data_IF_123518421348
#
_entry.id   IF_123518421348
#
_cell.length_a   1.000
_cell.length_b   1.000
_cell.length_c   1.000
_cell.angle_alpha   90.00
_cell.angle_beta   90.00
_cell.angle_gamma   90.00
#
_symmetry.space_group_name_H-M   'P 1'
#
loop_
_entity.id
_entity.type
_entity.pdbx_description
1 polymer ?
#
# COMPACT_ATOMS: atom_id res chain seq x y z
N UNK A 1 -22.02 -9.21 15.39
CA UNK A 1 -20.99 -10.28 14.76
C UNK A 1 -19.69 -9.98 14.62
N UNK A 2 -18.66 -10.35 15.08
CA UNK A 2 -17.42 -9.84 15.36
C UNK A 2 -16.75 -9.67 14.18
N UNK A 3 -15.87 -8.71 13.56
CA UNK A 3 -14.83 -8.43 12.08
C UNK A 3 -14.23 -9.58 12.48
N UNK A 4 -13.71 -10.27 11.36
CA UNK A 4 -12.39 -10.98 11.44
C UNK A 4 -11.18 -10.35 11.42
N UNK A 5 -10.80 -11.20 12.69
CA UNK A 5 -9.70 -10.57 13.56
C UNK A 5 -8.82 -11.83 13.48
N UNK A 6 -7.20 -11.11 12.97
CA UNK A 6 -6.13 -12.08 12.66
C UNK A 6 -5.38 -12.09 14.21
N UNK A 7 -5.05 -12.92 15.24
CA UNK A 7 -4.46 -12.40 15.90
C UNK A 7 -2.93 -12.73 15.90
N UNK A 8 -2.15 -11.56 15.57
CA UNK A 8 -0.86 -11.83 15.55
C UNK A 8 0.05 -11.70 17.02
N UNK A 9 1.28 -12.23 17.35
CA UNK A 9 2.03 -12.51 18.18
C UNK A 9 3.63 -11.77 17.53
N UNK A 10 4.01 -10.66 18.34
CA UNK A 10 5.60 -10.05 17.44
C UNK A 10 6.44 -11.00 17.92
N UNK A 11 7.00 -11.78 17.09
CA UNK A 11 8.33 -12.70 17.18
C UNK A 11 9.50 -12.41 17.45
N UNK A 12 9.80 -10.64 16.86
CA UNK A 12 11.10 -10.52 16.79
C UNK A 12 11.03 -8.98 16.30
N UNK A 13 11.47 -8.17 16.66
CA UNK A 13 12.12 -6.57 16.54
C UNK A 13 13.44 -6.23 16.40
N UNK A 14 13.31 -5.95 15.05
CA UNK A 14 14.69 -5.62 14.22
C UNK A 14 15.27 -3.74 14.02
N UNK A 15 16.13 -3.45 14.85
CA UNK A 15 16.43 -1.71 14.02
C UNK A 15 17.05 -2.01 13.30
N UNK A 16 15.80 -0.87 12.54
CA UNK A 16 16.75 -0.76 10.86
C UNK A 16 17.64 0.84 10.68
N UNK A 17 16.99 1.34 11.36
CA UNK A 17 17.41 2.50 11.73
C UNK A 17 17.64 3.44 13.17
N UNK A 18 17.82 4.23 13.08
CA UNK A 18 17.43 4.97 14.66
C UNK A 18 16.17 5.15 14.95
N UNK A 19 15.12 5.58 14.21
CA UNK A 19 13.74 5.93 14.19
C UNK A 19 13.29 4.91 13.41
N UNK A 20 13.35 3.57 12.99
CA UNK A 20 12.92 3.08 12.37
C UNK A 20 13.04 1.33 12.47
N UNK A 21 12.11 0.61 12.68
CA UNK A 21 12.21 -0.67 13.50
C UNK A 21 10.91 -1.75 12.63
N UNK A 22 11.73 -2.85 12.38
CA UNK A 22 10.83 -3.89 11.83
C UNK A 22 10.28 -4.80 12.65
N UNK A 23 8.83 -5.43 12.69
CA UNK A 23 8.64 -5.88 13.46
C UNK A 23 8.03 -7.31 12.98
N UNK A 24 8.95 -8.69 12.92
CA UNK A 24 8.06 -9.73 12.75
C UNK A 24 6.78 -10.67 13.69
N UNK A 25 5.95 -10.97 12.78
CA UNK A 25 4.70 -11.11 13.52
C UNK A 25 4.48 -12.71 13.56
N UNK A 26 4.03 -13.49 14.07
CA UNK A 26 3.52 -15.07 13.87
C UNK A 26 1.93 -15.03 13.91
N UNK A 27 1.67 -15.67 13.32
CA UNK A 27 0.17 -15.71 13.57
C UNK A 27 -0.30 -16.85 14.54
N UNK A 28 -1.11 -16.96 15.04
CA UNK A 28 -1.55 -17.49 16.43
C UNK A 28 -2.61 -18.48 16.73
N UNK A 29 -3.58 -18.52 15.32
CA UNK A 29 -4.83 -19.18 14.68
C UNK A 29 -3.96 -20.83 14.18
N UNK A 30 -2.86 -20.83 13.76
CA UNK A 30 -2.18 -22.03 13.66
C UNK A 30 -2.32 -22.09 11.83
N UNK A 31 -2.57 -20.96 11.13
CA UNK A 31 -2.63 -20.77 9.54
C UNK A 31 -1.71 -19.62 9.01
N UNK A 32 -0.80 -19.86 8.36
CA UNK A 32 0.50 -18.92 7.72
C UNK A 32 -0.48 -18.03 6.95
N UNK A 33 -0.08 -16.82 7.33
CA UNK A 33 -0.83 -15.81 6.56
C UNK A 33 -0.86 -16.02 5.39
N UNK A 34 -1.82 -15.67 4.58
CA UNK A 34 -1.79 -15.78 2.96
C UNK A 34 -2.13 -14.45 2.65
N UNK A 35 -0.61 -13.79 1.93
CA UNK A 35 -1.19 -12.57 1.91
C UNK A 35 -0.57 -12.05 -0.16
N UNK A 36 -0.15 -11.43 -0.64
CA UNK A 36 0.61 -10.74 -1.90
C UNK A 36 1.53 -9.80 -1.98
N UNK A 37 2.94 -9.90 -2.51
CA UNK A 37 3.75 -8.78 -2.19
C UNK A 37 3.24 -7.46 -2.54
N UNK A 38 3.87 -6.62 -1.42
CA UNK A 38 3.12 -5.15 -1.62
C UNK A 38 1.74 -4.95 -0.87
N UNK A 39 1.09 -6.03 -0.14
CA UNK A 39 -0.07 -6.00 0.63
C UNK A 39 0.07 -5.00 2.10
N UNK A 40 -0.98 -5.03 2.61
CA UNK A 40 -0.64 -4.61 3.75
C UNK A 40 -1.42 -5.27 5.05
N UNK A 41 -1.32 -4.79 6.65
CA UNK A 41 -2.43 -5.20 7.44
C UNK A 41 -2.91 -4.17 8.18
N UNK A 42 -4.23 -3.90 8.51
CA UNK A 42 -4.55 -2.85 9.47
C UNK A 42 -4.91 -3.55 10.51
N UNK A 43 -4.07 -2.99 11.63
CA UNK A 43 -4.30 -2.80 13.26
C UNK A 43 -4.81 -2.67 13.94
N UNK A 44 -5.47 -3.37 14.76
CA UNK A 44 -6.94 -2.69 15.84
C UNK A 44 -6.17 -2.29 16.85
N UNK A 45 -6.08 -1.07 17.21
CA UNK A 45 -4.82 -1.00 18.23
C UNK A 45 -6.01 -0.04 19.50
N UNK A 46 -5.86 -0.34 20.96
CA UNK A 46 -5.82 0.46 22.07
C UNK A 46 -5.36 1.23 22.60
N UNK A 47 -5.73 2.78 22.41
CA UNK A 47 -4.62 3.94 22.70
C UNK A 47 -5.25 4.64 23.67
N UNK A 48 -5.37 4.76 24.73
CA UNK A 48 -6.06 5.93 25.81
C UNK A 48 -7.46 5.95 25.70
N UNK A 49 -8.05 4.30 25.81
CA UNK A 49 -9.49 4.26 25.82
C UNK A 49 -10.44 4.28 24.38
N UNK A 50 -9.50 4.13 23.23
CA UNK A 50 -10.54 4.35 21.99
C UNK A 50 -9.78 3.36 20.83
N UNK A 51 -10.31 2.92 20.12
CA UNK A 51 -9.88 1.93 18.68
C UNK A 51 -9.30 2.86 18.45
N UNK A 52 -7.74 2.38 17.75
CA UNK A 52 -7.52 3.24 16.83
C UNK A 52 -6.86 2.15 15.38
N UNK A 53 -6.93 2.79 14.20
CA UNK A 53 -7.01 1.31 13.22
C UNK A 53 -5.95 1.92 12.60
N UNK A 54 -4.68 1.54 12.19
CA UNK A 54 -3.56 1.77 11.16
C UNK A 54 -3.54 1.04 10.43
N UNK A 55 -3.08 0.89 8.74
CA UNK A 55 -2.20 0.00 8.10
C UNK A 55 -0.79 0.27 8.16
N UNK A 56 -0.36 -1.10 7.96
CA UNK A 56 1.14 -0.83 7.77
C UNK A 56 1.29 -2.14 6.57
N UNK A 57 2.35 -1.32 5.11
CA UNK A 57 2.47 -2.27 4.48
C UNK A 57 3.40 -3.43 4.99
N UNK A 58 3.24 -5.09 4.42
CA UNK A 58 4.43 -6.12 4.64
C UNK A 58 5.75 -5.88 4.17
N UNK A 59 6.36 -5.25 4.62
CA UNK A 59 8.17 -5.25 4.42
C UNK A 59 9.02 -7.01 4.24
N UNK A 60 8.05 -8.27 4.41
CA UNK A 60 7.89 -9.69 4.27
C UNK A 60 7.46 -9.84 2.89
N UNK A 61 7.68 -10.56 2.20
CA UNK A 61 7.55 -11.53 0.81
C UNK A 61 6.76 -12.75 0.90
N UNK A 62 5.98 -13.58 0.38
CA UNK A 62 4.98 -14.01 0.73
C UNK A 62 5.79 -15.46 0.66
N UNK A 63 6.27 -16.64 0.82
CA UNK A 63 7.22 -17.36 0.75
C UNK A 63 8.71 -17.60 0.34
N UNK A 64 9.11 -16.27 0.63
CA UNK A 64 10.52 -15.69 0.41
C UNK A 64 10.87 -16.14 2.28
N UNK A 65 10.11 -14.83 2.45
CA UNK A 65 10.46 -14.56 4.24
C UNK A 65 9.63 -15.81 4.92
N UNK A 66 10.42 -16.27 6.81
CA UNK A 66 9.61 -17.38 6.72
C UNK A 66 8.15 -17.05 7.62
N UNK A 67 8.03 -15.39 8.20
CA UNK A 67 7.02 -14.96 8.65
C UNK A 67 6.42 -13.21 8.13
N UNK A 68 5.29 -12.80 8.23
CA UNK A 68 4.80 -11.47 7.59
C UNK A 68 6.06 -10.63 8.78
N UNK A 69 6.43 -9.64 8.22
CA UNK A 69 6.85 -8.32 9.10
C UNK A 69 6.36 -6.93 8.45
N UNK A 70 6.21 -6.33 9.18
CA UNK A 70 5.95 -4.82 8.94
C UNK A 70 7.20 -3.77 9.71
N UNK A 71 7.07 -2.57 8.22
CA UNK A 71 8.42 -1.48 9.02
C UNK A 71 7.89 -0.52 9.59
N UNK A 72 8.25 0.02 10.68
CA UNK A 72 7.21 1.10 11.28
C UNK A 72 8.59 2.07 11.06
N UNK A 73 8.40 2.98 10.77
CA UNK A 73 9.13 4.50 11.06
C UNK A 73 8.66 5.49 11.86
N UNK A 74 9.09 5.96 12.70
CA UNK A 74 9.01 6.39 14.21
C UNK A 74 8.19 7.83 13.79
N UNK A 75 6.87 8.59 13.83
CA UNK A 75 7.02 9.96 13.36
C UNK A 75 7.11 10.70 15.41
N UNK A 76 7.55 11.79 14.56
CA UNK A 76 7.60 12.45 16.36
C UNK A 76 6.24 12.99 16.86
N UNK A 77 5.51 13.64 16.28
CA UNK A 77 3.79 13.47 16.65
C UNK A 77 2.97 13.04 16.51
N UNK A 78 3.51 11.40 15.93
CA UNK A 78 2.14 10.39 15.35
C UNK A 78 2.08 9.77 16.26
N UNK A 79 0.94 9.62 17.43
CA UNK A 79 0.18 8.50 17.80
C UNK A 79 0.30 7.11 18.09
N UNK A 80 0.10 6.63 16.46
CA UNK A 80 0.16 5.33 16.44
C UNK A 80 1.63 5.11 16.61
N UNK A 81 2.67 5.59 15.80
CA UNK A 81 4.36 5.31 15.48
C UNK A 81 4.83 5.08 16.44
N UNK A 82 4.58 5.88 17.60
CA UNK A 82 4.87 6.09 18.91
C UNK A 82 4.50 4.66 19.93
N UNK A 83 2.97 4.52 20.14
CA UNK A 83 2.55 3.16 20.84
C UNK A 83 3.70 1.89 19.93
N UNK A 84 3.76 2.09 18.54
CA UNK A 84 4.59 0.84 18.14
C UNK A 84 6.02 1.01 18.74
N UNK A 85 6.82 1.68 18.80
CA UNK A 85 8.19 1.88 19.16
C UNK A 85 7.79 2.32 20.94
N UNK A 86 7.11 2.24 21.33
CA UNK A 86 7.05 2.40 23.27
C UNK A 86 6.34 1.49 23.85
N UNK A 87 5.76 0.86 23.06
CA UNK A 87 4.76 0.07 24.06
C UNK A 87 4.83 -1.41 23.30
N UNK A 88 5.29 -2.01 21.93
CA UNK A 88 5.12 -2.94 21.13
C UNK A 88 6.43 -4.07 21.58
N UNK A 89 6.60 -5.09 22.21
CA UNK A 89 7.83 -5.65 22.91
C UNK A 89 7.48 -7.16 21.84
N UNK A 90 8.53 -7.61 21.94
CA UNK A 90 7.99 -8.92 21.82
C UNK A 90 7.40 -9.87 22.42
N UNK A 91 6.59 -10.46 21.83
CA UNK A 91 5.46 -11.18 23.15
C UNK A 91 4.61 -10.67 22.92
N UNK A 92 4.57 -9.57 22.37
CA UNK A 92 3.04 -8.39 22.17
C UNK A 92 2.12 -9.75 21.46
N UNK A 93 1.06 -9.40 21.91
CA UNK A 93 -0.28 -10.34 20.79
C UNK A 93 -0.70 -9.04 20.19
N UNK A 94 -1.22 -8.66 19.23
CA UNK A 94 -1.94 -7.67 18.34
C UNK A 94 -2.92 -8.68 17.42
N UNK A 95 -3.54 -7.40 17.14
CA UNK A 95 -5.02 -7.89 16.16
C UNK A 95 -5.02 -7.05 15.21
N UNK A 96 -5.57 -7.52 13.92
CA UNK A 96 -5.06 -7.12 12.61
C UNK A 96 -6.38 -7.44 12.31
N UNK A 97 -6.67 -6.73 10.87
CA UNK A 97 -8.04 -7.17 9.69
C UNK A 97 -7.26 -8.17 8.73
N UNK A 98 -7.73 -9.05 8.03
CA UNK A 98 -6.77 -9.62 6.94
C UNK A 98 -6.20 -8.89 5.92
N UNK A 99 -4.78 -9.61 5.21
CA UNK A 99 -4.22 -8.73 4.12
C UNK A 99 -5.12 -7.89 3.24
N UNK A 100 -4.73 -6.67 2.64
CA UNK A 100 -5.70 -6.18 1.94
C UNK A 100 -5.03 -5.12 1.17
N UNK A 101 -5.05 -4.26 0.40
CA UNK A 101 -4.40 -3.24 -1.00
C UNK A 101 -4.30 -3.88 -2.09
N UNK A 102 -4.51 -3.34 -3.18
CA UNK A 102 -3.96 -3.61 -4.25
C UNK A 102 -3.04 -3.04 -5.43
N UNK A 103 -1.75 -2.91 -4.13
CA UNK A 103 -0.39 -2.24 -4.52
C UNK A 103 0.57 -3.21 -4.20
N UNK A 104 0.03 -4.74 -5.59
CA UNK A 104 0.71 -5.92 -6.01
C UNK A 104 1.02 -6.26 -7.60
N UNK A 105 2.11 -6.85 -7.76
CA UNK A 105 2.17 -7.58 -8.95
C UNK A 105 0.48 -7.80 -9.90
N UNK A 106 1.13 -7.72 -11.02
CA UNK A 106 -0.05 -8.13 -12.29
C UNK A 106 0.56 -9.41 -11.95
N UNK A 107 -0.39 -10.55 -12.74
CA UNK A 107 0.04 -11.70 -13.37
C UNK A 107 0.77 -11.39 -14.70
N UNK A 108 1.97 -11.58 -15.02
CA UNK A 108 2.63 -11.87 -16.10
C UNK A 108 2.89 -12.96 -16.77
N UNK A 109 2.36 -13.85 -16.67
CA UNK A 109 2.23 -15.41 -17.34
C UNK A 109 4.00 -15.66 -17.83
N UNK A 110 4.66 -15.64 -16.90
CA UNK A 110 6.38 -15.44 -17.31
C UNK A 110 6.53 -14.45 -18.65
N UNK A 111 6.28 -13.36 -19.37
CA UNK A 111 6.82 -12.58 -19.88
C UNK A 111 7.46 -11.64 -19.44
N UNK A 112 8.64 -11.32 -20.20
CA UNK A 112 9.73 -10.48 -19.48
C UNK A 112 9.87 -9.15 -19.72
N UNK A 113 9.69 -8.29 -18.52
CA UNK A 113 9.32 -7.28 -18.27
C UNK A 113 10.48 -6.57 -17.47
N UNK A 114 10.53 -5.05 -17.45
CA UNK A 114 11.53 -3.86 -16.39
C UNK A 114 10.00 -3.61 -15.44
N UNK A 115 10.85 -3.42 -14.04
CA UNK A 115 9.82 -3.33 -13.27
C UNK A 115 10.91 -1.84 -12.19
N UNK A 116 10.27 -0.76 -12.23
CA UNK A 116 10.90 0.39 -11.46
C UNK A 116 9.86 0.62 -10.61
N UNK A 117 10.99 0.43 -9.13
CA UNK A 117 10.48 0.99 -7.53
C UNK A 117 10.87 2.25 -7.43
N UNK A 118 9.96 3.19 -7.04
CA UNK A 118 10.27 3.96 -6.88
C UNK A 118 9.84 4.94 -5.49
N UNK A 119 10.81 4.30 -4.41
CA UNK A 119 10.79 4.46 -2.67
C UNK A 119 10.98 6.03 -2.58
N UNK A 120 10.94 6.39 -1.61
CA UNK A 120 11.31 7.49 -0.54
C UNK A 120 11.15 7.40 0.82
N UNK A 121 12.24 7.13 1.54
CA UNK A 121 12.08 6.70 3.57
C UNK A 121 11.04 5.59 3.67
N UNK A 122 10.27 5.52 4.35
CA UNK A 122 9.84 4.43 4.86
C UNK A 122 8.70 4.10 3.91
N UNK A 123 8.80 4.23 2.17
CA UNK A 123 7.69 4.00 1.14
C UNK A 123 8.41 2.70 0.70
N UNK A 124 9.42 2.81 0.97
CA UNK A 124 9.93 1.29 0.54
C UNK A 124 9.85 -0.20 1.21
N UNK A 125 8.49 -0.19 2.12
CA UNK A 125 8.10 -1.38 3.01
C UNK A 125 7.70 -2.35 1.45
N UNK A 126 6.40 -1.98 1.00
CA UNK A 126 6.34 -2.24 -0.03
C UNK A 126 6.82 -2.76 -1.56
N UNK A 127 7.56 -1.94 -1.20
CA UNK A 127 8.12 -1.77 -2.89
C UNK A 127 9.33 -3.01 -2.65
N UNK A 128 10.02 -3.19 -1.46
CA UNK A 128 10.62 -4.44 -0.50
C UNK A 128 10.54 -5.45 -0.71
N UNK A 129 9.34 -5.75 -0.26
CA UNK A 129 8.25 -7.23 -0.63
C UNK A 129 7.82 -7.42 -1.76
N UNK A 130 7.82 -6.62 -3.27
CA UNK A 130 7.45 -6.38 -4.43
C UNK A 130 8.84 -7.27 -4.86
N UNK A 131 9.91 -6.41 -4.55
CA UNK A 131 11.00 -6.77 -5.26
C UNK A 131 11.62 -8.03 -5.30
N UNK A 132 11.73 -8.64 -3.91
CA UNK A 132 11.82 -9.71 -3.33
C UNK A 132 10.93 -11.13 -4.11
N UNK A 133 9.65 -10.93 -4.31
CA UNK A 133 8.74 -11.02 -4.94
C UNK A 133 9.14 -11.77 -6.35
N UNK A 134 9.68 -10.32 -7.02
CA UNK A 134 9.69 -10.76 -8.40
C UNK A 134 10.88 -11.00 -8.46
N UNK A 135 11.60 -10.73 -8.42
CA UNK A 135 13.32 -11.53 -8.21
C UNK A 135 13.67 -12.95 -8.11
N UNK A 136 12.29 -13.75 -7.18
CA UNK A 136 12.81 -14.59 -6.59
C UNK A 136 11.78 -15.76 -7.68
N UNK A 137 10.74 -15.04 -8.17
CA UNK A 137 9.72 -16.14 -9.13
C UNK A 137 9.44 -15.55 -10.31
N UNK A 138 9.82 -14.60 -10.94
CA UNK A 138 9.98 -14.00 -12.53
C UNK A 138 11.48 -14.38 -12.91
N UNK A 139 11.47 -15.51 -13.44
CA UNK A 139 12.62 -15.41 -14.28
C UNK A 139 13.38 -14.12 -15.31
N UNK A 140 12.47 -13.59 -16.09
CA UNK A 140 13.01 -12.78 -16.96
C UNK A 140 12.60 -11.63 -16.43
N UNK A 141 12.35 -10.99 -15.54
CA UNK A 141 12.07 -9.87 -14.98
C UNK A 141 13.73 -8.79 -14.48
N UNK A 142 13.33 -7.90 -15.17
CA UNK A 142 15.03 -6.71 -14.53
C UNK A 142 13.95 -5.79 -13.70
N UNK A 143 15.03 -5.54 -12.37
CA UNK A 143 13.88 -4.77 -11.28
C UNK A 143 15.34 -3.56 -11.11
N UNK A 144 14.73 -2.41 -11.19
CA UNK A 144 15.88 -1.28 -10.89
C UNK A 144 14.81 -0.22 -9.89
N UNK A 145 15.45 0.08 -8.37
CA UNK A 145 14.77 0.26 -7.22
C UNK A 145 16.03 1.90 -7.11
N UNK A 146 15.12 3.18 -7.73
CA UNK A 146 15.23 4.12 -7.12
C UNK A 146 14.87 4.67 -5.54
N UNK A 147 15.81 4.84 -4.77
CA UNK A 147 15.64 5.07 -3.28
C UNK A 147 16.23 6.35 -2.71
N UNK A 148 15.20 7.03 -3.08
CA UNK A 148 15.84 8.46 -1.96
C UNK A 148 15.47 8.45 -0.43
N UNK A 149 16.25 8.82 0.15
CA UNK A 149 16.29 9.13 1.63
C UNK A 149 16.88 10.19 1.88
N UNK A 150 17.25 10.87 3.22
CA UNK A 150 17.67 11.79 3.94
C UNK A 150 18.91 12.00 3.88
N UNK A 151 19.60 10.48 4.60
CA UNK A 151 20.93 10.34 4.40
C UNK A 151 21.30 9.61 4.45
N UNK A 152 22.90 8.35 4.20
CA UNK A 152 22.94 7.08 4.07
C UNK A 152 22.73 6.38 5.74
N UNK A 153 22.78 6.67 6.44
CA UNK A 153 22.60 6.30 8.05
C UNK A 153 20.88 6.28 8.05
N UNK A 154 19.86 6.67 7.21
CA UNK A 154 18.47 6.64 6.94
C UNK A 154 17.85 5.48 6.25
N UNK A 155 18.82 5.15 5.09
CA UNK A 155 18.46 3.84 4.36
C UNK A 155 18.17 3.33 5.22
N UNK A 156 16.93 2.97 4.98
CA UNK A 156 15.71 1.20 5.55
C UNK A 156 16.40 -0.01 4.94
N UNK A 157 17.01 -0.64 5.59
CA UNK A 157 17.69 -2.24 4.86
C UNK A 157 18.21 -2.04 4.08
N UNK A 158 19.39 -1.26 4.57
CA UNK A 158 20.31 -1.15 3.59
C UNK A 158 21.68 -2.29 3.22
N UNK A 159 21.86 -2.96 4.66
CA UNK A 159 22.32 -3.93 4.77
C UNK A 159 21.61 -5.33 3.70
N UNK A 160 20.63 -5.24 4.00
CA UNK A 160 19.80 -6.62 2.78
C UNK A 160 19.74 -5.44 1.59
N UNK A 161 19.38 -4.63 1.45
CA UNK A 161 19.69 -4.36 -0.11
C UNK A 161 20.80 -4.53 -0.70
N UNK A 162 21.92 -4.40 -0.03
CA UNK A 162 23.19 -4.68 -0.46
C UNK A 162 23.12 -6.07 -0.78
N UNK A 163 22.68 -7.13 0.04
CA UNK A 163 22.62 -8.92 -0.05
C UNK A 163 21.83 -9.09 -1.35
N UNK A 164 20.43 -8.54 -1.50
CA UNK A 164 19.19 -8.47 -2.36
C UNK A 164 20.31 -8.33 -4.11
N UNK A 165 20.99 -7.22 -3.84
CA UNK A 165 21.56 -7.08 -5.33
C UNK A 165 23.01 -7.76 -5.22
N UNK A 166 23.71 -8.19 -4.39
CA UNK A 166 24.79 -9.18 -4.59
C UNK A 166 24.52 -10.38 -5.36
N UNK A 167 22.91 -11.00 -4.69
CA UNK A 167 22.30 -11.90 -5.08
C UNK A 167 21.95 -12.26 -6.97
N UNK A 168 21.46 -10.83 -7.13
CA UNK A 168 20.70 -10.86 -8.43
C UNK A 168 21.45 -9.61 -9.49
N UNK A 169 23.06 -9.54 -9.55
CA UNK A 169 23.64 -8.94 -10.42
C UNK A 169 23.49 -8.09 -11.31
N UNK A 170 22.97 -9.42 -11.94
CA UNK A 170 22.22 -9.05 -13.52
C UNK A 170 20.55 -8.66 -13.67
N UNK A 171 19.91 -8.59 -12.44
CA UNK A 171 18.63 -8.49 -12.83
C UNK A 171 18.25 -7.49 -11.98
N UNK A 172 18.51 -6.89 -10.68
CA UNK A 172 18.91 -6.08 -9.70
C UNK A 172 19.79 -4.84 -9.26
N UNK A 173 19.23 -4.25 -9.77
CA UNK A 173 19.95 -2.44 -9.65
C UNK A 173 19.49 -1.68 -8.83
N UNK A 174 20.06 -1.03 -7.31
CA UNK A 174 19.28 -0.37 -6.60
C UNK A 174 20.49 1.50 -7.13
N UNK A 175 19.36 2.61 -6.79
CA UNK A 175 20.13 3.86 -6.96
C UNK A 175 19.47 4.35 -5.77
N UNK A 176 20.70 4.28 -5.32
CA UNK A 176 20.50 5.18 -4.01
C UNK A 176 20.74 6.84 -4.31
N UNK A 177 19.38 7.81 -3.62
CA UNK A 177 19.61 9.29 -4.17
C UNK A 177 19.58 9.98 -2.95
N UNK A 178 20.38 10.76 -2.07
CA UNK A 178 20.50 11.39 -1.17
C UNK A 178 20.19 12.72 -1.16
N UNK A 179 19.34 13.27 -0.13
CA UNK A 179 19.01 14.48 0.04
C UNK A 179 19.91 15.84 0.53
N UNK A 180 20.62 15.04 1.93
CA UNK A 180 21.64 15.60 3.04
C UNK A 180 23.06 14.58 2.54
N UNK A 181 23.60 14.29 1.69
CA UNK A 181 24.50 12.82 1.79
C UNK A 181 25.74 13.77 2.34
N UNK A 182 26.25 12.71 3.19
CA UNK A 182 27.78 13.31 3.50
C UNK A 182 28.87 13.65 2.18
N UNK A 183 29.94 14.39 2.62
CA UNK A 183 31.01 14.64 1.42
C UNK A 183 31.14 13.77 1.06
N UNK A 184 31.76 12.36 1.81
CA UNK A 184 32.33 10.74 1.29
C UNK A 184 31.39 10.03 0.17
N UNK A 185 30.01 10.85 0.32
CA UNK A 185 29.09 9.82 -0.21
C UNK A 185 29.19 9.61 -2.14
N UNK A 186 29.34 8.12 -2.51
CA UNK A 186 29.66 7.99 -3.64
C UNK A 186 28.43 8.26 -4.59
N UNK A 187 26.87 8.06 -4.11
CA UNK A 187 25.50 7.82 -4.93
C UNK A 187 25.60 9.05 -5.06
N UNK A 188 24.30 9.03 -5.92
CA UNK A 188 23.43 10.15 -6.66
C UNK A 188 23.21 11.23 -5.23
N UNK A 189 22.93 12.41 -5.52
CA UNK A 189 22.82 13.82 -4.87
C UNK A 189 21.92 14.20 -4.98
N UNK A 190 20.90 15.26 -4.44
CA UNK A 190 20.27 15.58 -3.96
C UNK A 190 18.63 14.64 -4.33
N UNK A 191 17.30 15.66 -5.16
CA UNK A 191 15.69 15.27 -5.04
C UNK A 191 15.84 14.49 -6.81
N UNK A 192 15.19 13.32 -6.71
CA UNK A 192 14.93 12.95 -8.15
C UNK A 192 13.72 14.31 -8.72
N UNK A 193 13.69 14.44 -9.97
CA UNK A 193 12.88 15.66 -10.52
C UNK A 193 12.52 14.58 -12.06
N UNK A 194 11.95 15.25 -13.09
CA UNK A 194 11.56 14.93 -13.98
C UNK A 194 13.01 14.20 -14.99
N UNK A 195 13.68 15.73 -15.20
CA UNK A 195 14.95 15.26 -15.91
C UNK A 195 15.85 13.76 -15.41
N UNK A 196 16.03 13.29 -14.21
CA UNK A 196 16.27 12.59 -13.69
C UNK A 196 15.96 11.50 -13.88
N UNK A 197 14.35 11.12 -13.50
CA UNK A 197 14.02 9.88 -13.41
C UNK A 197 13.79 9.74 -14.91
N UNK A 198 13.54 10.35 -15.52
CA UNK A 198 13.36 10.09 -17.35
C UNK A 198 14.72 9.39 -18.07
N UNK A 199 16.11 9.97 -17.53
CA UNK A 199 17.08 9.66 -18.32
C UNK A 199 17.10 8.01 -17.18
N UNK A 200 16.88 7.61 -16.15
CA UNK A 200 17.16 6.88 -15.16
C UNK A 200 16.28 5.29 -16.35
N UNK A 201 15.23 5.79 -16.31
CA UNK A 201 14.25 5.32 -17.39
C UNK A 201 14.75 4.85 -18.73
N UNK A 202 15.05 5.99 -19.30
CA UNK A 202 15.29 5.85 -20.57
C UNK A 202 16.77 4.74 -20.86
N UNK A 203 17.58 4.98 -19.78
CA UNK A 203 18.93 4.12 -19.83
C UNK A 203 18.39 2.53 -19.78
N UNK A 204 17.59 2.21 -18.77
CA UNK A 204 17.58 1.16 -18.01
C UNK A 204 15.78 0.10 -18.47
N UNK A 205 15.37 0.35 -19.77
CA UNK A 205 14.40 0.17 -20.26
C UNK A 205 15.20 -1.35 -21.01
N UNK A 206 15.00 -2.11 -21.22
CA UNK A 206 15.67 -3.34 -22.21
C UNK A 206 14.05 -3.65 -22.39
N UNK A 207 13.14 -4.09 -22.12
CA UNK A 207 11.93 -4.22 -22.58
C UNK A 207 11.14 -3.28 -24.02
N UNK A 208 9.96 -3.33 -24.50
CA UNK A 208 9.60 -2.71 -25.21
C UNK A 208 8.48 -1.87 -23.75
N UNK A 209 8.58 -0.65 -23.91
CA UNK A 209 7.57 -0.16 -23.33
C UNK A 209 6.15 -0.11 -22.00
N UNK A 210 5.74 -0.69 -23.34
CA UNK A 210 4.33 -1.83 -22.86
C UNK A 210 4.34 -2.95 -21.66
N UNK A 211 5.90 -3.13 -21.25
CA UNK A 211 6.10 -4.29 -20.75
C UNK A 211 6.73 -3.48 -19.45
N UNK A 212 6.92 -2.65 -19.30
CA UNK A 212 7.17 -1.92 -18.33
C UNK A 212 6.53 -1.61 -16.97
N UNK A 213 6.62 -2.15 -15.81
CA UNK A 213 6.17 -1.55 -14.22
C UNK A 213 6.34 -0.77 -13.45
N UNK A 214 6.04 0.00 -13.14
CA UNK A 214 6.02 1.33 -12.32
C UNK A 214 5.51 1.13 -10.98
N UNK A 215 5.99 1.40 -9.48
CA UNK A 215 5.29 1.27 -8.43
C UNK A 215 5.96 2.35 -7.85
N UNK A 216 5.12 3.54 -7.40
CA UNK A 216 5.65 4.53 -6.62
C UNK A 216 4.77 4.52 -5.01
N UNK A 217 6.11 4.98 -3.70
CA UNK A 217 5.64 4.95 -3.00
C UNK A 217 6.33 5.72 -2.42
N UNK A 218 5.87 7.11 -1.52
CA UNK A 218 6.67 7.88 -0.92
C UNK A 218 5.91 9.28 -0.69
N UNK A 219 6.39 10.64 -0.31
CA UNK A 219 6.18 11.69 -0.13
C UNK A 219 4.71 12.20 -1.61
N UNK A 220 3.88 12.88 -1.25
CA UNK A 220 3.21 13.07 -2.62
C UNK A 220 3.34 13.57 -3.59
N UNK A 221 4.78 14.57 -3.29
CA UNK A 221 5.17 15.60 -4.43
C UNK A 221 6.42 14.24 -5.38
N UNK A 222 6.51 13.62 -4.77
CA UNK A 222 7.53 12.59 -5.02
C UNK A 222 6.83 12.11 -6.19
N UNK A 223 6.12 11.26 -5.38
CA UNK A 223 4.67 10.11 -6.70
C UNK A 223 4.23 10.87 -7.60
N UNK A 224 3.75 12.76 -7.44
CA UNK A 224 3.11 13.01 -8.46
C UNK A 224 4.14 13.36 -9.78
N UNK A 225 5.45 14.16 -9.33
CA UNK A 225 6.21 14.27 -10.63
C UNK A 225 6.33 13.01 -11.05
N UNK A 226 6.43 11.93 -9.93
CA UNK A 226 6.70 10.75 -11.22
C UNK A 226 5.95 9.87 -12.11
N UNK A 227 4.62 10.03 -11.35
CA UNK A 227 3.52 9.70 -12.24
C UNK A 227 3.49 10.85 -13.90
N UNK A 228 3.46 11.61 -13.18
CA UNK A 228 3.60 13.36 -14.88
C UNK A 228 4.41 12.68 -15.32
N UNK A 229 5.63 12.37 -14.72
CA UNK A 229 6.69 12.17 -15.99
C UNK A 229 6.91 11.09 -16.90
N UNK A 230 6.07 9.97 -16.24
CA UNK A 230 6.23 8.79 -17.09
C UNK A 230 5.10 9.01 -17.43
N UNK A 231 4.01 9.51 -17.26
CA UNK A 231 2.72 9.49 -18.53
C UNK A 231 3.24 10.59 -20.02
N UNK A 232 4.19 11.70 -19.16
CA UNK A 232 4.76 12.23 -20.40
C UNK A 232 5.88 11.71 -21.72
N UNK A 233 6.68 10.52 -20.60
CA UNK A 233 7.09 9.61 -21.62
C UNK A 233 6.12 8.58 -22.28
N UNK A 234 5.56 8.85 -22.33
CA UNK A 234 3.93 7.73 -22.96
C UNK A 234 3.57 6.28 -22.00
N UNK A 235 3.98 6.09 -21.32
CA UNK A 235 3.70 4.77 -20.00
C UNK A 235 2.12 5.12 -20.47
N UNK A 236 1.39 4.06 -20.10
CA UNK A 236 -0.12 3.95 -19.80
C UNK A 236 -0.47 4.33 -18.52
N UNK A 237 -1.81 4.37 -18.27
CA UNK A 237 -2.07 4.97 -16.50
C UNK A 237 -1.74 3.66 -15.67
N UNK A 238 -2.27 2.39 -16.36
CA UNK A 238 -2.29 0.60 -15.73
C UNK A 238 -0.86 0.03 -15.37
N UNK A 239 0.13 0.73 -16.13
CA UNK A 239 1.54 0.46 -15.72
C UNK A 239 2.26 1.07 -14.88
N UNK A 240 1.17 2.27 -14.05
CA UNK A 240 2.34 3.07 -12.95
C UNK A 240 0.97 2.66 -12.00
N UNK A 241 0.99 2.18 -10.58
CA UNK A 241 0.88 1.72 -9.14
C UNK A 241 1.44 3.05 -8.37
N UNK A 242 0.22 3.34 -7.25
CA UNK A 242 0.86 4.24 -6.32
C UNK A 242 0.63 3.59 -4.97
N UNK A 243 1.19 4.00 -4.20
CA UNK A 243 0.92 3.83 -2.46
C UNK A 243 1.10 5.10 -1.72
N UNK A 244 0.20 5.83 -0.82
CA UNK A 244 0.19 7.09 -0.13
C UNK A 244 -0.65 6.53 1.25
N UNK A 245 0.64 6.86 2.13
CA UNK A 245 0.59 6.70 3.33
C UNK A 245 0.01 7.54 4.17
N UNK A 246 0.08 9.24 3.28
CA UNK A 246 -0.78 10.07 3.97
C UNK A 246 -2.19 10.78 3.95
N UNK A 247 -2.86 10.91 4.71
CA UNK A 247 -4.28 11.86 3.95
C UNK A 247 -4.09 12.93 5.18
N UNK A 248 -4.22 14.00 4.00
CA UNK A 248 -3.88 15.18 4.45
C UNK A 248 -5.29 15.84 4.39
N UNK A 249 -6.05 15.38 3.75
CA UNK A 249 -7.81 16.11 3.49
C UNK A 249 -8.66 14.95 3.86
N UNK A 250 -9.59 15.10 4.52
CA UNK A 250 -10.72 14.15 4.33
C UNK A 250 -11.38 14.85 2.85
N UNK A 251 -11.60 13.71 2.20
CA UNK A 251 -12.82 13.72 1.03
C UNK A 251 -13.95 14.78 1.17
N UNK A 252 -14.47 15.63 0.83
CA UNK A 252 -15.27 16.73 0.44
C UNK A 252 -16.26 15.51 -0.08
N UNK A 253 -17.91 15.41 0.28
CA UNK A 253 -19.05 14.68 -0.61
C UNK A 253 -18.92 15.42 -1.57
N UNK A 254 -20.14 14.54 -2.72
CA UNK A 254 -20.62 15.42 -3.87
C UNK A 254 -20.87 16.17 -3.79
N UNK A 255 -21.17 17.34 -4.57
CA UNK A 255 -22.27 18.87 -4.47
C UNK A 255 -23.82 17.96 -4.64
N UNK A 256 -24.59 17.23 -4.80
CA UNK A 256 -25.45 16.67 -4.92
C UNK A 256 -25.18 15.51 -4.39
N UNK A 257 -25.96 14.84 -3.33
CA UNK A 257 -26.29 13.47 -3.18
C UNK A 257 -28.04 13.43 -2.40
N UNK A 258 -28.69 12.27 -2.87
CA UNK A 258 -29.91 12.02 -2.77
C UNK A 258 -29.70 10.45 -1.87
N UNK A 259 -30.99 10.39 -0.68
CA UNK A 259 -30.77 9.40 0.00
C UNK A 259 -31.39 8.30 -1.12
N UNK A 260 -30.77 7.05 -0.65
CA UNK A 260 -30.99 6.01 -1.15
C UNK A 260 -30.74 4.53 -0.34
N UNK A 261 -31.52 3.23 -0.29
CA UNK A 261 -31.64 2.43 -0.41
C UNK A 261 -30.80 1.28 -1.12
N UNK A 262 -29.68 0.45 -0.72
CA UNK A 262 -28.72 -0.72 -1.14
C UNK A 262 -28.89 -1.84 -0.59
N UNK A 263 -28.99 -2.64 -1.38
CA UNK A 263 -28.82 -4.13 -0.93
C UNK A 263 -26.72 -4.97 -0.43
N UNK A 264 -27.12 -4.31 0.65
CA UNK A 264 -25.18 -4.64 0.99
C UNK A 264 -24.88 -6.28 1.38
N UNK A 265 -24.94 -7.08 0.59
CA UNK A 265 -24.02 -8.32 1.22
C UNK A 265 -22.42 -8.01 1.53
N UNK A 266 -22.40 -8.42 3.11
CA UNK A 266 -21.44 -8.92 3.73
C UNK A 266 -20.90 -10.14 4.44
N UNK A 267 -19.81 -11.14 3.70
CA UNK A 267 -20.11 -12.58 4.45
C UNK A 267 -21.61 -13.37 4.27
N UNK A 268 -21.85 -13.22 2.80
CA UNK A 268 -22.96 -13.86 2.65
C UNK A 268 -24.35 -13.85 3.63
N UNK A 269 -24.29 -12.35 4.19
CA UNK A 269 -25.74 -11.84 5.17
C UNK A 269 -25.75 -10.62 3.94
N UNK A 270 -26.56 -10.81 3.37
CA UNK A 270 -27.65 -9.73 2.84
C UNK A 270 -29.04 -8.84 3.22
N UNK A 271 -28.28 -7.70 3.12
CA UNK A 271 -29.36 -6.79 4.02
C UNK A 271 -29.58 -5.05 3.26
N UNK A 272 -30.91 -4.89 3.31
CA UNK A 272 -31.04 -3.65 3.10
C UNK A 272 -30.61 -2.22 3.85
N UNK A 273 -29.98 -1.36 3.07
CA UNK A 273 -29.22 -0.29 4.19
C UNK A 273 -29.52 1.12 3.49
N UNK A 274 -29.88 1.96 4.12
CA UNK A 274 -30.29 3.16 4.47
C UNK A 274 -29.37 4.13 4.01
N UNK A 275 -28.72 4.87 3.19
CA UNK A 275 -27.92 5.59 2.64
C UNK A 275 -28.23 6.81 2.75
N UNK A 276 -27.99 7.72 3.70
CA UNK A 276 -28.99 8.87 3.56
C UNK A 276 -27.90 9.91 2.39
N UNK A 277 -28.31 11.02 2.28
CA UNK A 277 -27.82 12.07 1.19
C UNK A 277 -26.30 12.43 2.27
N UNK A 278 -25.45 12.73 1.15
CA UNK A 278 -24.75 13.35 1.91
C UNK A 278 -23.78 12.43 2.52
N UNK A 279 -24.27 11.21 2.51
CA UNK A 279 -23.15 10.18 3.75
C UNK A 279 -22.97 9.21 2.56
N UNK A 280 -21.22 9.20 3.14
CA UNK A 280 -20.80 7.34 2.31
C UNK A 280 -21.19 6.25 2.46
N UNK A 281 -21.21 5.07 2.00
CA UNK A 281 -21.91 4.02 2.16
C UNK A 281 -20.98 3.36 3.72
N UNK A 282 -19.92 3.51 3.64
CA UNK A 282 -19.07 3.25 4.96
C UNK A 282 -20.10 3.87 6.14
N UNK A 283 -19.99 5.07 5.85
CA UNK A 283 -20.41 5.61 7.14
C UNK A 283 -21.87 5.32 7.78
N UNK A 284 -23.04 5.55 6.33
CA UNK A 284 -24.17 4.70 6.68
C UNK A 284 -24.51 3.26 7.48
N UNK A 285 -23.23 2.57 6.77
CA UNK A 285 -23.18 0.98 6.98
C UNK A 285 -22.43 0.71 8.77
N UNK A 286 -21.47 2.06 9.35
CA UNK A 286 -21.40 2.11 10.57
C UNK A 286 -22.61 2.53 11.21
N UNK A 287 -23.00 3.73 11.25
CA UNK A 287 -24.39 4.27 11.90
C UNK A 287 -25.44 2.91 11.84
N UNK A 288 -25.39 2.00 10.73
CA UNK A 288 -26.64 1.13 10.94
C UNK A 288 -25.94 -0.77 12.18
N UNK A 289 -24.33 0.24 12.36
CA UNK A 289 -23.76 -1.15 13.21
C UNK A 289 -23.52 -2.17 12.39
N UNK A 290 -23.17 -2.15 11.10
CA UNK A 290 -22.81 -3.17 10.49
C UNK A 290 -21.34 -2.74 9.60
N UNK A 291 -20.42 -3.57 10.19
CA UNK A 291 -18.49 -3.23 10.71
C UNK A 291 -18.13 -4.07 9.36
N UNK A 292 -18.29 -3.47 8.14
CA UNK A 292 -17.73 -3.76 6.92
C UNK A 292 -16.13 -2.87 7.06
N UNK A 293 -15.36 -3.96 6.41
CA UNK A 293 -13.90 -3.48 6.30
C UNK A 293 -13.66 -1.88 6.44
N UNK A 294 -12.27 -1.60 7.16
CA UNK A 294 -12.12 -0.42 6.54
C UNK A 294 -10.96 0.09 7.31
N UNK A 295 -9.76 1.47 7.10
CA UNK A 295 -8.65 1.52 7.52
C UNK A 295 -8.66 3.14 7.28
N UNK A 296 -7.91 3.60 6.67
CA UNK A 296 -8.49 5.50 6.29
C UNK A 296 -8.95 6.37 5.93
N UNK A 297 -10.26 6.03 5.71
CA UNK A 297 -11.39 6.70 5.59
C UNK A 297 -11.42 7.71 4.24
N UNK A 298 -10.46 8.03 3.72
CA UNK A 298 -9.95 8.92 2.54
C UNK A 298 -9.82 8.27 1.07
N UNK A 299 -10.13 7.05 0.71
CA UNK A 299 -10.26 6.38 -0.58
C UNK A 299 -8.73 6.16 -0.89
N UNK A 300 -7.58 6.21 -0.25
CA UNK A 300 -5.85 5.90 -0.33
C UNK A 300 -5.76 4.55 -0.04
N UNK A 301 -6.67 3.84 0.72
CA UNK A 301 -6.04 2.17 1.42
C UNK A 301 -6.64 1.03 0.46
N UNK A 302 -8.02 1.29 0.61
CA UNK A 302 -8.40 -0.14 -0.16
C UNK A 302 -9.16 -1.06 0.44
N UNK A 303 -8.87 -0.93 1.74
CA UNK A 303 -9.57 -1.62 2.92
C UNK A 303 -11.21 -1.56 3.02
N UNK A 304 -11.52 -0.64 2.13
CA UNK A 304 -13.34 -0.41 2.22
C UNK A 304 -13.68 -0.64 0.45
N UNK A 305 -12.83 -1.45 -0.14
CA UNK A 305 -13.12 -2.05 -1.13
C UNK A 305 -14.39 -2.69 -1.75
N UNK A 306 -15.21 -3.15 -2.15
CA UNK A 306 -16.38 -3.90 -2.93
C UNK A 306 -16.86 -4.06 -4.23
N UNK A 307 -17.28 -4.63 -4.34
CA UNK A 307 -17.94 -4.83 -5.84
C UNK A 307 -19.39 -4.61 -6.02
N UNK A 308 -19.44 -3.35 -6.74
CA UNK A 308 -20.65 -3.10 -7.52
C UNK A 308 -21.25 -4.16 -8.47
N UNK A 309 -22.59 -4.91 -8.02
CA UNK A 309 -23.02 -5.48 -9.24
C UNK A 309 -23.80 -5.08 -10.24
N UNK A 310 -24.48 -4.44 -9.61
CA UNK A 310 -25.80 -3.37 -10.18
C UNK A 310 -25.54 -2.34 -9.71
N UNK A 311 -26.35 -0.78 -10.50
CA UNK A 311 -26.35 0.60 -9.95
C UNK A 311 -25.34 0.96 -10.13
N UNK A 312 -25.29 2.24 -9.72
CA UNK A 312 -23.65 3.45 -9.56
C UNK A 312 -23.68 4.21 -8.60
N UNK A 313 -22.60 4.03 -7.91
CA UNK A 313 -21.46 4.48 -7.27
C UNK A 313 -20.43 5.61 -7.69
N UNK A 314 -20.44 6.94 -7.01
CA UNK A 314 -19.70 7.32 -7.62
C UNK A 314 -18.90 7.83 -6.00
N UNK A 315 -17.59 7.94 -6.17
CA UNK A 315 -16.01 7.92 -5.62
C UNK A 315 -16.11 9.63 -5.34
N UNK A 316 -15.52 10.38 -4.32
CA UNK A 316 -14.97 11.67 -4.15
C UNK A 316 -13.94 11.71 -4.35
N UNK A 317 -13.04 10.58 -4.13
CA UNK A 317 -12.07 9.98 -4.19
C UNK A 317 -11.30 8.74 -4.12
N UNK A 318 -10.77 8.53 -5.40
CA UNK A 318 -9.99 6.98 -5.43
C UNK A 318 -8.72 7.28 -6.11
N UNK A 319 -7.43 6.64 -5.01
CA UNK A 319 -6.25 6.83 -5.28
C UNK A 319 -5.52 5.38 -5.61
N UNK A 320 -6.40 4.63 -5.30
CA UNK A 320 -6.14 3.14 -5.63
C UNK A 320 -7.08 2.12 -6.16
N UNK A 321 -7.35 2.22 -6.75
CA UNK A 321 -8.67 1.60 -8.25
C UNK A 321 -8.02 1.92 -9.08
N UNK A 322 -7.27 1.19 -10.11
CA UNK A 322 -7.34 1.84 -11.21
C UNK A 322 -8.65 1.23 -12.34
N UNK A 323 -7.90 1.72 -13.45
CA UNK A 323 -9.56 1.32 -14.77
C UNK A 323 -9.73 0.40 -14.79
N UNK A 324 -8.94 -0.80 -14.87
CA UNK A 324 -9.36 -2.20 -14.82
C UNK A 324 -10.01 -2.80 -13.43
N UNK A 325 -9.97 -2.42 -12.26
CA UNK A 325 -10.50 -1.94 -11.15
C UNK A 325 -12.26 -2.19 -11.26
N UNK A 326 -12.35 -0.49 -11.49
CA UNK A 326 -13.41 0.15 -12.38
C UNK A 326 -14.54 -0.42 -12.89
N UNK A 327 -13.60 -0.87 -14.17
CA UNK A 327 -14.63 -1.77 -14.87
C UNK A 327 -14.81 -3.45 -14.86
N UNK A 328 -14.46 -3.72 -13.74
CA UNK A 328 -14.49 -4.88 -12.78
C UNK A 328 -15.87 -4.29 -11.80
N UNK A 329 -16.50 -3.40 -11.53
CA UNK A 329 -17.31 -3.23 -10.48
C UNK A 329 -16.71 -2.30 -9.22
N UNK A 330 -15.20 -2.69 -9.03
CA UNK A 330 -14.82 -2.13 -7.94
C UNK A 330 -15.22 -0.95 -7.39
N UNK A 331 -15.23 -0.72 -5.79
CA UNK A 331 -15.72 0.97 -5.68
C UNK A 331 -14.94 0.90 -4.28
N UNK A 332 -15.04 2.28 -3.49
CA UNK A 332 -14.12 2.20 -2.16
C UNK A 332 -15.76 2.71 -1.45
N UNK A 333 -16.23 2.08 -0.50
CA UNK A 333 -17.54 2.30 0.16
C UNK A 333 -17.20 3.49 1.18
N UNK A 334 -15.68 3.94 1.26
CA UNK A 334 -15.47 5.19 2.12
C UNK A 334 -15.86 6.65 1.60
N UNK A 335 -14.86 6.43 0.37
CA UNK A 335 -15.78 7.81 -0.63
C UNK A 335 -16.23 7.32 -1.48
N UNK A 336 -17.86 6.57 -1.05
CA UNK A 336 -18.60 6.08 -2.07
C UNK A 336 -19.60 6.75 -1.69
N UNK A 337 -20.72 7.38 -2.41
CA UNK A 337 -22.02 7.81 -2.76
C UNK A 337 -22.61 7.23 -3.78
N UNK A 338 -24.16 6.73 -3.28
CA UNK A 338 -25.29 6.07 -3.99
C UNK A 338 -25.56 7.23 -5.73
N UNK A 339 -25.27 6.71 -6.69
CA UNK A 339 -25.84 7.52 -7.16
C UNK A 339 -27.50 7.32 -8.26
N UNK A 340 -27.47 5.94 -8.19
CA UNK A 340 -28.79 5.27 -8.65
C UNK A 340 -29.33 4.52 -7.51
N UNK A 341 -30.89 4.20 -8.15
CA UNK A 341 -32.18 3.11 -7.45
C UNK A 341 -30.97 1.83 -7.58
N UNK A 342 -31.20 0.62 -7.10
CA UNK A 342 -30.99 -0.46 -7.27
C UNK A 342 -29.52 -1.59 -7.04
N UNK A 343 -28.74 -0.29 -6.13
CA UNK A 343 -27.47 -0.60 -5.82
C UNK A 343 -27.28 -1.64 -5.40
N UNK A 344 -26.50 -2.77 -5.39
CA UNK A 344 -26.10 -3.78 -4.72
C UNK A 344 -24.61 -4.30 -4.80
N UNK A 345 -23.73 -4.05 -3.70
CA UNK A 345 -22.51 -4.31 -2.90
C UNK A 345 -22.34 -5.42 -2.61
N UNK A 346 -21.29 -6.12 -2.86
CA UNK A 346 -20.55 -7.31 -2.24
C UNK A 346 -19.29 -6.93 -1.46
N UNK A 347 -19.49 -7.30 -0.39
CA UNK A 347 -18.23 -6.58 0.51
C UNK A 347 -17.06 -8.16 0.95
N UNK A 348 -16.11 -7.43 0.04
CA UNK A 348 -15.27 -9.12 0.28
C UNK A 348 -14.30 -9.52 1.36
#
# INVERSE_FOLDING_TARGET
MQENVLPLRVKNIISETHDTRTFVLEPTDGDPLKYLPGQFLTFLLKIENHEVRRSYSMSSAPGIDALPAITIKRVANGEVSRYWHDRVQVGTLLHALPPAGRFTLDDSAGEPRDIFLLAAGSGITPLFSIMKYALTHESDCRVTLLYASRRGRSIIFNEQLEEWQARYPERLEIIHILSQPTDDWPGRRGRINNYRLENIVRKRLHFPTGRARFFLCGPFELMRIAEITLLFMGMAPAQIRKENFVIDTVPQPPKKSEPHTIRLNFHGDERELEVPAYTSILQASLNNGIPIPYSCKGGRCGTCAAICRTGEVRMSLNDVLTERDLAQGWVLTCTGYVESEGVVLEVV
#
